data_IF_071928224839
#
_entry.id   IF_071928224839
#
_cell.length_a   1.000
_cell.length_b   1.000
_cell.length_c   1.000
_cell.angle_alpha   90.00
_cell.angle_beta   90.00
_cell.angle_gamma   90.00
#
_symmetry.space_group_name_H-M   'P 1'
#
loop_
_entity.id
_entity.type
_entity.pdbx_description
1 polymer ?
#
# COMPACT_ATOMS: atom_id res chain seq x y z
N UNK A 1 -47.15 -40.61 35.61
CA UNK A 1 -47.57 -39.82 36.04
C UNK A 1 -47.72 -38.25 35.21
N UNK A 2 -48.70 -38.63 34.10
CA UNK A 2 -50.00 -37.56 34.13
C UNK A 2 -49.78 -36.01 33.92
N UNK A 3 -50.26 -35.04 33.48
CA UNK A 3 -50.94 -35.29 32.24
C UNK A 3 -50.91 -33.79 31.82
N UNK A 4 -51.41 -33.79 30.25
CA UNK A 4 -51.38 -32.82 29.44
C UNK A 4 -52.79 -32.46 29.36
N UNK A 5 -53.39 -31.22 29.28
CA UNK A 5 -54.04 -31.31 28.13
C UNK A 5 -54.41 -29.96 27.49
N UNK A 6 -54.26 -29.92 26.38
CA UNK A 6 -56.13 -28.99 25.51
C UNK A 6 -55.82 -27.55 25.19
N UNK A 7 -55.86 -26.69 24.18
CA UNK A 7 -56.28 -27.37 22.99
C UNK A 7 -57.69 -26.00 23.04
N UNK A 8 -57.26 -25.14 21.57
CA UNK A 8 -58.12 -24.85 21.07
C UNK A 8 -57.91 -24.35 19.79
N UNK A 9 -58.53 -24.76 18.70
CA UNK A 9 -57.99 -24.44 16.98
C UNK A 9 -59.89 -23.44 17.33
N UNK A 10 -59.34 -22.25 16.67
CA UNK A 10 -61.04 -21.66 15.95
C UNK A 10 -59.88 -20.58 13.97
N UNK A 11 -61.00 -21.55 13.36
CA UNK A 11 -60.84 -21.14 11.77
C UNK A 11 -61.72 -19.77 11.54
N UNK A 12 -61.67 -19.70 10.21
CA UNK A 12 -62.49 -18.78 9.26
C UNK A 12 -62.97 -17.82 8.90
N UNK A 13 -63.00 -17.59 7.78
CA UNK A 13 -63.27 -16.77 6.58
C UNK A 13 -62.63 -15.70 5.98
N UNK A 14 -62.41 -16.53 4.34
CA UNK A 14 -62.58 -15.48 3.35
C UNK A 14 -64.32 -15.54 2.55
N UNK A 15 -64.75 -14.27 1.93
CA UNK A 15 -65.86 -14.13 0.69
C UNK A 15 -64.83 -13.42 -0.25
N UNK A 16 -64.84 -13.68 -1.19
CA UNK A 16 -64.80 -13.43 -3.17
C UNK A 16 -66.43 -12.71 -3.39
N UNK A 17 -66.34 -11.60 -4.47
CA UNK A 17 -67.14 -11.79 -5.24
C UNK A 17 -67.94 -10.29 -5.41
N UNK A 18 -68.10 -9.59 -6.04
CA UNK A 18 -68.37 -9.97 -7.58
C UNK A 18 -68.46 -8.40 -8.87
N UNK A 19 -68.13 -8.69 -9.34
CA UNK A 19 -68.29 -7.53 -10.72
C UNK A 19 -69.59 -7.36 -10.99
N UNK A 20 -69.13 -5.89 -12.02
CA UNK A 20 -70.14 -5.49 -13.09
C UNK A 20 -69.35 -4.66 -14.51
N UNK A 21 -70.02 -4.92 -15.29
CA UNK A 21 -69.52 -4.44 -16.90
C UNK A 21 -70.47 -3.26 -16.44
N UNK A 22 -70.25 -2.21 -17.39
CA UNK A 22 -71.15 -1.72 -18.46
C UNK A 22 -70.42 -0.76 -19.26
N UNK A 23 -70.73 -1.28 -21.03
CA UNK A 23 -70.71 -0.17 -21.82
C UNK A 23 -71.38 0.51 -22.43
N UNK A 24 -70.98 1.57 -23.09
CA UNK A 24 -71.73 2.23 -23.78
C UNK A 24 -70.59 3.70 -24.70
N UNK A 25 -70.55 3.53 -26.19
CA UNK A 25 -70.12 4.20 -27.29
C UNK A 25 -71.04 5.20 -27.58
N UNK A 26 -70.12 5.91 -28.98
CA UNK A 26 -69.33 6.86 -29.03
C UNK A 26 -70.45 8.56 -29.76
N UNK A 27 -69.34 9.24 -29.59
CA UNK A 27 -69.67 10.78 -30.70
C UNK A 27 -68.41 10.92 -31.28
N UNK A 28 -68.41 11.65 -32.47
CA UNK A 28 -67.49 11.73 -33.54
C UNK A 28 -68.11 13.81 -33.42
N UNK A 29 -67.26 14.43 -33.70
CA UNK A 29 -67.61 15.72 -34.27
C UNK A 29 -66.13 16.06 -34.16
N UNK A 30 -66.16 16.46 -36.07
CA UNK A 30 -65.00 17.51 -36.15
C UNK A 30 -63.79 18.31 -35.75
N UNK A 31 -62.77 18.41 -36.16
CA UNK A 31 -61.65 19.42 -36.46
C UNK A 31 -62.30 20.89 -36.94
N UNK A 32 -61.68 22.03 -37.09
CA UNK A 32 -59.37 22.31 -36.83
C UNK A 32 -59.60 23.40 -36.09
N UNK A 33 -58.29 23.89 -35.82
CA UNK A 33 -57.24 24.73 -35.79
C UNK A 33 -56.07 24.92 -35.40
N UNK A 34 -55.12 24.67 -36.79
CA UNK A 34 -53.78 24.54 -36.12
C UNK A 34 -53.13 25.89 -35.52
N UNK A 35 -52.62 25.75 -34.34
CA UNK A 35 -52.16 26.57 -33.96
C UNK A 35 -50.29 26.31 -33.77
N UNK A 36 -49.53 27.09 -33.87
CA UNK A 36 -48.36 26.54 -34.02
C UNK A 36 -47.31 26.67 -32.28
N UNK A 37 -47.33 25.11 -31.88
CA UNK A 37 -46.76 25.29 -30.57
C UNK A 37 -45.41 25.83 -30.43
N UNK A 38 -44.76 26.38 -29.45
CA UNK A 38 -43.62 26.89 -29.01
C UNK A 38 -42.81 25.24 -29.44
N UNK A 39 -41.57 25.20 -30.29
CA UNK A 39 -40.36 24.01 -29.87
C UNK A 39 -40.14 23.98 -28.59
N UNK A 40 -40.35 23.22 -28.22
CA UNK A 40 -39.78 22.93 -26.65
C UNK A 40 -38.39 21.67 -27.45
N UNK A 41 -37.37 22.38 -27.42
CA UNK A 41 -36.70 21.73 -27.61
C UNK A 41 -35.91 21.05 -26.23
N UNK A 42 -35.63 19.51 -26.87
CA UNK A 42 -35.02 17.69 -26.13
C UNK A 42 -33.82 18.73 -25.67
N UNK A 43 -34.19 19.18 -24.31
CA UNK A 43 -32.85 19.56 -23.38
C UNK A 43 -32.69 17.57 -23.44
N UNK A 44 -31.65 17.40 -23.42
CA UNK A 44 -31.08 16.03 -23.51
C UNK A 44 -30.92 15.73 -21.96
N UNK A 45 -31.72 15.37 -21.03
CA UNK A 45 -31.47 15.31 -19.54
C UNK A 45 -30.28 14.49 -19.18
N UNK A 46 -29.20 15.45 -19.65
CA UNK A 46 -27.65 14.50 -19.17
C UNK A 46 -27.83 14.00 -17.71
N UNK A 47 -28.36 12.23 -17.71
CA UNK A 47 -28.26 12.07 -16.32
C UNK A 47 -27.09 12.36 -15.43
N UNK A 48 -27.12 12.90 -14.46
CA UNK A 48 -26.29 13.16 -13.19
C UNK A 48 -25.56 12.05 -13.15
N UNK A 49 -24.92 11.04 -13.68
CA UNK A 49 -24.11 10.09 -13.16
C UNK A 49 -23.09 10.90 -12.01
N UNK A 50 -23.30 10.67 -10.98
CA UNK A 50 -22.21 11.00 -9.76
C UNK A 50 -21.03 11.32 -9.80
N UNK A 51 -19.84 12.32 -9.56
CA UNK A 51 -18.94 12.53 -10.15
C UNK A 51 -17.99 11.31 -9.27
N UNK A 52 -17.02 11.09 -10.56
CA UNK A 52 -16.16 10.01 -10.44
C UNK A 52 -15.12 10.38 -9.43
N UNK A 53 -15.02 10.03 -8.12
CA UNK A 53 -14.53 10.01 -6.96
C UNK A 53 -12.77 9.58 -7.78
N UNK A 54 -12.06 10.50 -7.06
CA UNK A 54 -10.82 10.58 -7.00
C UNK A 54 -10.17 9.98 -6.48
N UNK A 55 -10.14 8.57 -5.46
CA UNK A 55 -9.65 8.01 -4.64
C UNK A 55 -8.63 8.38 -4.22
N UNK A 56 -7.64 9.21 -3.15
CA UNK A 56 -6.62 9.48 -2.54
C UNK A 56 -5.90 8.50 -3.01
N UNK A 57 -4.95 8.82 -3.62
CA UNK A 57 -3.40 8.23 -3.17
C UNK A 57 -2.55 7.62 -2.15
N UNK A 58 -2.96 6.41 -1.86
CA UNK A 58 -2.16 6.14 -0.90
C UNK A 58 -0.47 5.34 -1.01
N UNK A 59 0.30 6.33 -0.18
CA UNK A 59 1.17 5.99 -0.19
C UNK A 59 1.65 5.07 1.18
N UNK A 60 1.12 3.86 1.39
CA UNK A 60 1.17 2.90 2.21
C UNK A 60 2.89 2.52 2.49
N UNK A 61 2.96 2.61 4.08
CA UNK A 61 4.38 2.00 4.75
C UNK A 61 4.86 0.98 4.36
N UNK A 62 6.43 1.35 4.18
CA UNK A 62 7.13 0.30 4.01
C UNK A 62 7.98 0.14 5.77
N UNK A 63 8.13 -1.36 6.28
CA UNK A 63 9.02 -0.93 7.13
C UNK A 63 10.14 -1.39 6.40
N UNK A 64 11.16 -0.88 6.90
CA UNK A 64 12.50 -0.58 6.19
C UNK A 64 13.16 -2.14 6.14
N UNK A 65 13.89 -2.41 4.85
CA UNK A 65 13.60 -3.78 4.42
C UNK A 65 12.82 -4.56 3.48
N UNK A 66 11.90 -4.03 3.02
CA UNK A 66 10.38 -4.81 2.85
C UNK A 66 10.08 -3.56 1.28
N UNK A 67 10.28 -3.06 0.31
CA UNK A 67 10.18 -2.72 -0.42
C UNK A 67 8.77 -2.88 -1.63
N UNK A 68 7.64 -3.23 -0.67
CA UNK A 68 6.41 -3.35 -1.83
C UNK A 68 5.08 -3.02 -1.81
N UNK A 69 5.11 -1.67 -1.00
CA UNK A 69 4.22 -1.10 -1.22
C UNK A 69 4.01 0.25 -2.01
N UNK A 70 5.05 0.73 -2.20
CA UNK A 70 4.62 2.25 -3.33
C UNK A 70 4.21 1.60 -4.65
N UNK A 71 4.54 0.66 -4.71
CA UNK A 71 5.14 0.51 -6.36
C UNK A 71 3.12 -0.35 -6.15
N UNK A 72 2.70 -0.96 -5.83
CA UNK A 72 1.47 -1.95 -6.13
C UNK A 72 0.18 -0.72 -5.62
N UNK A 73 0.11 0.28 -5.20
CA UNK A 73 -0.96 0.95 -5.00
C UNK A 73 -1.47 2.31 -5.78
N UNK A 74 -0.17 2.58 -6.47
CA UNK A 74 -0.16 3.57 -8.09
C UNK A 74 -0.53 2.77 -9.16
N UNK A 75 -0.53 1.31 -9.02
CA UNK A 75 -0.91 0.43 -10.23
C UNK A 75 -2.59 0.53 -10.16
N UNK A 76 -3.49 0.85 -8.75
CA UNK A 76 -5.06 0.09 -9.09
C UNK A 76 -5.61 1.38 -9.34
N UNK A 77 -5.68 2.68 -8.92
CA UNK A 77 -6.30 3.64 -9.25
C UNK A 77 -6.64 4.25 -11.10
N UNK A 78 -8.36 4.51 -11.41
CA UNK A 78 -8.56 4.50 -12.86
C UNK A 78 -8.77 6.22 -12.91
N UNK A 79 -8.10 6.56 -14.18
CA UNK A 79 -7.81 7.91 -14.14
C UNK A 79 -9.27 8.78 -14.65
N UNK A 80 -10.37 8.66 -14.00
CA UNK A 80 -11.40 9.35 -14.46
C UNK A 80 -12.11 10.61 -14.09
N UNK A 81 -11.62 11.39 -14.26
CA UNK A 81 -12.27 12.93 -13.66
C UNK A 81 -11.67 14.36 -14.61
N UNK A 82 -12.88 14.49 -15.74
CA UNK A 82 -12.52 15.45 -16.39
C UNK A 82 -13.16 17.08 -15.86
N UNK A 83 -11.96 17.38 -15.22
CA UNK A 83 -12.14 18.58 -14.54
C UNK A 83 -10.95 19.92 -15.17
N UNK A 84 -11.07 20.65 -15.36
CA UNK A 84 -9.67 21.84 -15.65
C UNK A 84 -8.56 21.91 -14.28
N UNK A 85 -8.30 21.39 -14.06
CA UNK A 85 -7.23 21.28 -12.98
C UNK A 85 -6.13 20.87 -13.81
N UNK A 86 -4.97 21.42 -13.50
CA UNK A 86 -3.60 21.32 -14.00
C UNK A 86 -3.58 19.87 -14.25
N UNK A 87 -2.87 18.93 -14.96
CA UNK A 87 -3.47 17.78 -15.20
C UNK A 87 -2.28 16.75 -14.12
N UNK A 88 -3.17 16.03 -13.56
CA UNK A 88 -2.61 15.19 -12.53
C UNK A 88 -1.96 14.17 -13.40
N UNK A 89 -0.91 13.94 -12.50
CA UNK A 89 0.11 13.29 -13.27
C UNK A 89 -0.88 11.55 -13.23
N UNK A 90 -0.79 11.40 -14.17
CA UNK A 90 -1.27 9.60 -14.47
C UNK A 90 -0.15 8.70 -13.54
N UNK A 91 -1.01 7.65 -12.84
CA UNK A 91 -0.36 6.77 -11.47
C UNK A 91 -0.20 5.95 -12.11
N UNK A 92 -0.59 4.93 -13.17
CA UNK A 92 -0.39 3.67 -13.79
C UNK A 92 -0.41 3.73 -15.60
N UNK A 93 0.35 2.59 -15.59
CA UNK A 93 1.00 2.26 -17.23
C UNK A 93 -0.69 1.41 -17.56
N UNK A 94 -0.61 1.26 -19.11
CA UNK A 94 -1.53 0.38 -19.70
C UNK A 94 -0.84 -0.69 -19.81
N UNK A 95 -1.29 -1.92 -18.87
CA UNK A 95 -0.67 -3.41 -19.40
C UNK A 95 -0.36 -4.02 -18.32
N UNK A 96 0.57 -5.07 -18.04
CA UNK A 96 0.90 -5.73 -17.18
C UNK A 96 2.23 -5.20 -16.29
N UNK A 97 3.10 -4.67 -16.73
CA UNK A 97 4.76 -3.77 -16.70
C UNK A 97 4.09 -2.31 -15.70
N UNK A 98 4.04 -2.00 -14.90
CA UNK A 98 3.87 -1.32 -13.98
C UNK A 98 4.90 -0.40 -13.32
N UNK A 99 5.77 -0.83 -13.22
CA UNK A 99 7.23 -0.14 -12.79
C UNK A 99 8.33 -0.64 -12.47
N UNK A 100 9.63 -0.21 -12.35
CA UNK A 100 10.97 -0.82 -11.89
C UNK A 100 11.23 -0.01 -11.04
N UNK A 101 11.78 0.16 -9.86
CA UNK A 101 12.55 0.61 -8.72
C UNK A 101 13.85 0.18 -8.67
N UNK A 102 14.98 1.33 -8.32
CA UNK A 102 16.62 0.57 -7.99
C UNK A 102 16.60 1.88 -6.94
N UNK A 103 17.16 1.24 -5.82
CA UNK A 103 17.32 2.38 -4.77
C UNK A 103 18.48 2.33 -4.08
N UNK A 104 19.76 3.47 -3.73
CA UNK A 104 21.06 2.84 -2.71
C UNK A 104 20.54 3.23 -1.60
N UNK A 105 21.13 2.56 -1.04
CA UNK A 105 21.48 3.58 0.19
C UNK A 105 23.05 3.55 1.07
N UNK A 106 22.97 3.99 1.80
CA UNK A 106 24.58 4.46 2.54
C UNK A 106 24.52 4.88 4.01
N UNK A 107 24.53 3.85 4.91
CA UNK A 107 24.94 4.34 5.87
C UNK A 107 26.60 4.61 6.44
N UNK A 108 26.58 5.91 7.09
CA UNK A 108 28.11 6.18 7.23
C UNK A 108 28.46 4.87 8.38
N UNK A 109 29.48 4.45 8.28
CA UNK A 109 30.30 2.95 9.07
C UNK A 109 30.67 3.49 10.62
N UNK A 110 30.94 4.70 10.60
CA UNK A 110 31.41 5.02 11.95
C UNK A 110 32.65 4.68 12.50
N UNK A 111 33.56 5.33 13.63
CA UNK A 111 34.69 4.80 14.09
C UNK A 111 35.02 4.26 15.11
N UNK A 112 33.71 3.56 15.83
CA UNK A 112 34.20 2.98 16.63
C UNK A 112 34.49 1.12 16.13
N UNK A 113 34.77 0.56 16.61
CA UNK A 113 35.28 -0.86 16.74
C UNK A 113 33.64 -1.70 16.43
N UNK A 114 32.82 -1.16 17.14
CA UNK A 114 31.15 -2.10 17.60
C UNK A 114 30.55 -0.93 15.92
N UNK A 115 30.99 -0.11 15.51
CA UNK A 115 30.43 0.52 14.48
C UNK A 115 30.05 0.16 13.12
N UNK A 116 28.79 -0.47 12.76
CA UNK A 116 28.87 -0.95 11.61
C UNK A 116 28.37 0.05 10.22
N UNK A 117 28.61 0.10 9.38
CA UNK A 117 28.23 0.70 8.43
C UNK A 117 27.81 -0.07 7.10
N UNK A 118 26.19 0.69 6.34
CA UNK A 118 25.72 -0.35 5.42
C UNK A 118 25.41 0.13 3.67
N UNK A 119 25.96 -0.34 3.03
CA UNK A 119 25.69 0.36 1.53
C UNK A 119 24.59 -1.03 1.05
N UNK A 120 23.26 -0.38 0.77
CA UNK A 120 22.19 -1.09 0.51
C UNK A 120 21.94 -1.06 -0.77
N UNK A 121 21.37 -2.04 -1.89
CA UNK A 121 20.71 -1.79 -3.53
C UNK A 121 19.68 -2.66 -3.44
N UNK A 122 18.49 -1.94 -3.34
CA UNK A 122 17.13 -2.63 -3.62
C UNK A 122 17.12 -2.27 -5.03
N UNK A 123 16.28 -3.69 -5.70
CA UNK A 123 15.61 -3.57 -6.55
C UNK A 123 14.40 -4.03 -6.82
N UNK A 124 13.28 -3.90 -7.19
CA UNK A 124 11.76 -4.50 -7.68
C UNK A 124 11.33 -4.16 -8.72
N UNK A 125 10.86 -5.30 -9.30
CA UNK A 125 9.77 -4.39 -10.16
C UNK A 125 7.80 -4.89 -9.97
N UNK A 126 7.28 -3.92 -10.73
CA UNK A 126 5.66 -4.17 -10.13
C UNK A 126 5.15 -4.77 -11.66
N UNK A 127 4.29 -5.59 -11.34
CA UNK A 127 3.52 -6.18 -12.58
C UNK A 127 2.15 -6.77 -11.97
N UNK A 128 0.98 -5.60 -13.04
CA UNK A 128 -0.23 -5.81 -12.68
C UNK A 128 -1.01 -7.11 -13.29
N UNK A 129 -1.89 -7.86 -12.95
CA UNK A 129 -2.51 -8.85 -13.25
C UNK A 129 -4.05 -8.77 -13.13
N UNK A 130 -5.34 -8.54 -14.52
CA UNK A 130 -6.61 -8.11 -13.95
C UNK A 130 -7.14 -9.47 -13.39
N UNK A 131 -6.32 -10.21 -12.31
CA UNK A 131 -7.16 -11.69 -11.44
C UNK A 131 -7.51 -11.07 -10.39
N UNK A 132 -8.66 -11.39 -9.41
CA UNK A 132 -9.70 -12.06 -10.42
C UNK A 132 -10.46 -11.41 -11.02
N UNK A 133 -10.67 -10.18 -11.04
CA UNK A 133 -11.10 -8.70 -12.02
C UNK A 133 -10.51 -8.11 -12.12
N UNK A 134 -10.52 -7.10 -13.48
CA UNK A 134 -9.87 -5.75 -13.72
C UNK A 134 -9.79 -4.56 -12.79
N UNK A 135 -11.30 -4.96 -11.54
CA UNK A 135 -11.13 -3.89 -10.87
C UNK A 135 -10.35 -4.05 -9.57
N UNK A 136 -9.86 -5.23 -9.14
CA UNK A 136 -9.14 -5.82 -8.39
C UNK A 136 -7.90 -6.98 -8.85
N UNK A 137 -7.05 -5.93 -9.48
CA UNK A 137 -5.87 -6.86 -9.69
C UNK A 137 -5.21 -7.45 -8.79
N UNK A 138 -4.67 -8.28 -8.92
CA UNK A 138 -3.40 -9.28 -8.32
C UNK A 138 -1.89 -8.33 -8.82
N UNK A 139 -1.35 -8.08 -7.79
CA UNK A 139 -0.19 -7.22 -8.02
C UNK A 139 1.30 -7.78 -7.83
N UNK A 140 1.93 -8.41 -8.42
CA UNK A 140 2.99 -9.20 -8.46
C UNK A 140 4.36 -7.92 -8.51
N UNK A 141 5.25 -8.30 -7.22
CA UNK A 141 6.45 -7.61 -7.00
C UNK A 141 7.72 -8.31 -6.94
N UNK A 142 8.31 -9.16 -7.37
CA UNK A 142 9.63 -9.35 -7.30
C UNK A 142 10.48 -8.36 -6.77
N UNK A 143 11.27 -9.00 -5.90
CA UNK A 143 12.79 -7.67 -5.26
C UNK A 143 13.56 -8.48 -5.09
N UNK A 144 15.03 -7.83 -5.15
CA UNK A 144 16.13 -8.22 -4.67
C UNK A 144 16.53 -6.84 -4.11
N UNK A 145 17.33 -7.47 -2.72
CA UNK A 145 18.10 -6.88 -1.74
C UNK A 145 19.81 -6.90 -1.67
N UNK A 146 20.34 -5.99 -1.77
CA UNK A 146 22.08 -6.66 -1.69
C UNK A 146 22.44 -5.43 -0.18
N UNK A 147 22.77 -6.29 1.04
CA UNK A 147 23.28 -5.20 1.93
C UNK A 147 24.66 -5.45 2.04
N UNK A 148 25.47 -4.55 2.21
CA UNK A 148 27.15 -4.49 2.02
C UNK A 148 27.86 -3.92 3.32
N UNK A 149 28.09 -4.86 4.02
CA UNK A 149 28.19 -4.10 5.47
C UNK A 149 30.09 -4.21 5.50
N UNK A 150 29.53 -2.61 6.11
CA UNK A 150 31.39 -2.60 6.51
C UNK A 150 31.72 -1.96 8.02
N UNK A 151 32.35 -3.22 8.78
CA UNK A 151 32.54 -3.20 10.61
C UNK A 151 31.23 -4.33 10.86
N UNK A 152 31.30 -4.55 11.99
CA UNK A 152 32.35 -4.38 12.97
C UNK A 152 33.36 -4.88 12.93
N UNK A 153 34.27 -4.72 13.83
CA UNK A 153 35.65 -5.27 14.00
C UNK A 153 35.54 -6.26 15.37
N UNK A 154 34.64 -5.96 15.63
CA UNK A 154 34.00 -6.85 17.54
C UNK A 154 33.53 -7.77 17.28
N UNK A 155 33.22 -8.51 15.84
CA UNK A 155 31.90 -9.55 16.11
C UNK A 155 31.73 -10.07 14.68
N UNK A 156 31.83 -11.35 14.10
CA UNK A 156 31.56 -11.84 13.44
C UNK A 156 30.31 -11.83 12.76
N UNK A 157 30.31 -10.37 11.42
CA UNK A 157 28.85 -10.21 10.52
C UNK A 157 29.85 -10.84 9.10
N UNK A 158 29.02 -11.24 7.93
CA UNK A 158 29.41 -11.34 6.96
C UNK A 158 29.59 -9.93 6.16
N UNK A 159 30.43 -10.11 5.33
CA UNK A 159 30.07 -8.81 4.38
C UNK A 159 29.30 -8.68 3.48
N UNK A 160 28.35 -9.35 2.95
CA UNK A 160 26.97 -9.43 2.10
C UNK A 160 26.11 -10.26 3.31
N UNK A 161 24.88 -9.37 2.89
CA UNK A 161 23.42 -10.24 3.21
C UNK A 161 22.46 -9.77 1.74
N UNK A 162 21.32 -10.74 2.02
CA UNK A 162 20.81 -10.81 0.57
C UNK A 162 19.18 -10.84 1.18
N UNK A 163 18.38 -10.50 0.29
CA UNK A 163 17.12 -10.93 0.45
C UNK A 163 16.71 -11.01 -1.15
N UNK A 164 16.06 -12.24 -1.31
CA UNK A 164 15.13 -12.26 -2.91
C UNK A 164 13.82 -12.52 -2.16
N UNK A 165 12.77 -12.00 -2.77
CA UNK A 165 11.40 -12.42 -1.91
C UNK A 165 10.54 -11.78 -3.52
N UNK A 166 8.92 -12.28 -3.45
CA UNK A 166 8.21 -11.99 -4.28
C UNK A 166 6.64 -11.44 -3.50
N UNK A 167 6.69 -10.38 -3.66
CA UNK A 167 5.09 -10.48 -3.16
C UNK A 167 4.09 -10.34 -4.18
N UNK A 168 2.86 -10.84 -3.37
CA UNK A 168 1.70 -11.28 -3.90
C UNK A 168 0.52 -10.36 -3.37
N UNK A 169 0.35 -9.59 -3.76
CA UNK A 169 -0.60 -8.71 -3.52
C UNK A 169 -2.36 -8.27 -3.70
N UNK A 170 -2.64 -7.91 -3.07
CA UNK A 170 -4.72 -7.73 -3.87
C UNK A 170 -5.32 -7.45 -2.64
N UNK A 171 -5.76 -5.93 -3.72
CA UNK A 171 -6.70 -4.64 -3.05
C UNK A 171 -8.13 -5.02 -3.42
N UNK A 172 -8.61 -6.09 -2.81
CA UNK A 172 -10.36 -5.81 -2.87
C UNK A 172 -11.04 -4.97 -2.20
N UNK A 173 -12.22 -3.99 -2.76
CA UNK A 173 -12.72 -2.82 -2.27
C UNK A 173 -14.34 -3.69 -2.50
N UNK A 174 -14.72 -3.97 -0.87
CA UNK A 174 -15.77 -5.11 -0.78
C UNK A 174 -17.25 -4.26 -1.18
N UNK A 175 -17.17 -2.96 -0.30
CA UNK A 175 -18.20 -1.99 0.40
C UNK A 175 -17.34 -0.37 -0.26
N UNK A 176 -18.68 0.18 -0.45
CA UNK A 176 -17.82 1.39 -0.73
C UNK A 176 -17.76 2.02 0.52
N UNK A 177 -16.33 2.58 0.31
CA UNK A 177 -15.68 3.56 0.96
C UNK A 177 -14.68 2.22 2.04
N UNK A 178 -14.41 0.58 1.67
CA UNK A 178 -13.79 0.03 2.48
C UNK A 178 -12.92 -0.54 1.58
N UNK A 179 -11.70 -0.28 1.36
CA UNK A 179 -10.97 -1.22 1.13
C UNK A 179 -9.57 -2.36 1.87
N UNK A 180 -9.77 -3.13 1.35
CA UNK A 180 -8.37 -4.24 2.06
C UNK A 180 -7.33 -4.25 0.86
N UNK A 181 -6.33 -4.64 1.77
CA UNK A 181 -5.16 -4.99 1.35
C UNK A 181 -4.81 -5.90 2.26
N UNK A 182 -4.26 -6.97 1.11
CA UNK A 182 -3.92 -8.44 1.68
C UNK A 182 -2.69 -8.84 0.64
N UNK A 183 -1.80 -9.17 1.17
CA UNK A 183 -0.24 -9.25 1.08
C UNK A 183 0.18 -10.55 1.59
N UNK A 184 0.91 -11.37 0.74
CA UNK A 184 1.97 -12.39 1.20
C UNK A 184 3.26 -12.35 0.52
N UNK A 185 4.28 -12.49 1.15
CA UNK A 185 5.78 -12.21 0.29
C UNK A 185 6.46 -13.58 1.06
N UNK A 186 6.53 -14.40 0.05
CA UNK A 186 7.66 -15.86 0.22
C UNK A 186 9.14 -15.11 -0.09
N UNK A 187 10.01 -14.75 0.67
CA UNK A 187 11.40 -14.61 0.55
C UNK A 187 12.46 -15.63 1.33
N UNK A 188 13.80 -15.33 0.48
CA UNK A 188 14.67 -16.12 1.09
C UNK A 188 15.89 -14.65 1.62
N UNK A 189 16.32 -14.80 2.90
CA UNK A 189 16.97 -14.01 3.58
C UNK A 189 18.52 -14.33 3.98
N UNK A 190 19.66 -14.16 3.27
CA UNK A 190 20.95 -15.22 4.18
C UNK A 190 22.30 -14.55 3.13
N UNK A 191 23.26 -14.74 4.10
CA UNK A 191 24.36 -14.59 2.91
C UNK A 191 24.61 -15.72 2.03
N UNK A 192 24.23 -16.00 1.64
CA UNK A 192 23.63 -16.77 0.37
C UNK A 192 24.96 -18.48 0.04
N UNK A 193 25.58 -18.42 1.97
CA UNK A 193 26.91 -18.86 2.17
C UNK A 193 25.99 -20.98 2.36
N UNK A 194 25.12 -20.26 3.07
CA UNK A 194 24.26 -21.18 3.81
C UNK A 194 23.03 -21.95 2.85
N UNK A 195 22.73 -22.87 2.47
CA UNK A 195 21.84 -23.43 1.97
C UNK A 195 20.35 -24.05 3.16
N UNK A 196 19.70 -23.03 3.79
CA UNK A 196 19.24 -23.44 5.13
C UNK A 196 17.71 -23.25 5.05
N UNK A 197 16.69 -23.97 5.34
CA UNK A 197 14.86 -23.94 5.21
C UNK A 197 14.86 -22.44 6.10
N UNK A 198 15.78 -22.51 7.16
CA UNK A 198 15.15 -21.02 7.99
C UNK A 198 15.45 -19.66 7.02
N UNK A 199 16.29 -19.72 6.40
CA UNK A 199 16.48 -18.86 5.14
C UNK A 199 15.36 -18.50 4.66
N UNK A 200 14.42 -19.60 4.36
CA UNK A 200 13.13 -19.15 3.78
C UNK A 200 12.09 -18.65 4.69
N UNK A 201 11.27 -17.49 4.47
CA UNK A 201 10.30 -16.93 5.33
C UNK A 201 9.26 -16.42 4.47
N UNK A 202 8.15 -16.25 4.93
CA UNK A 202 6.81 -16.23 4.60
C UNK A 202 6.55 -14.87 5.55
N UNK A 203 6.32 -13.75 5.19
CA UNK A 203 5.67 -12.52 5.49
C UNK A 203 4.61 -11.82 4.92
N UNK A 204 3.63 -10.88 5.38
CA UNK A 204 2.56 -10.64 5.10
C UNK A 204 1.99 -9.46 5.63
N UNK A 205 1.02 -8.76 4.64
CA UNK A 205 0.34 -7.69 5.27
C UNK A 205 -1.51 -7.72 5.33
N UNK A 206 -1.77 -7.47 6.19
CA UNK A 206 -2.94 -7.68 5.95
C UNK A 206 -4.01 -5.77 6.94
N UNK A 207 -4.36 -5.37 5.86
CA UNK A 207 -4.95 -3.95 6.26
C UNK A 207 -6.14 -3.73 5.55
N UNK A 208 -6.53 -2.66 6.58
CA UNK A 208 -8.22 -1.67 5.86
C UNK A 208 -8.06 -0.50 6.50
N UNK A 209 -8.47 -0.05 5.14
CA UNK A 209 -8.57 1.35 4.42
C UNK A 209 -9.86 1.81 4.53
N UNK A 210 -10.57 2.96 4.86
CA UNK A 210 -11.52 3.63 4.97
C UNK A 210 -11.56 4.68 4.98
N UNK A 211 -11.95 5.33 3.43
CA UNK A 211 -12.30 6.56 3.55
C UNK A 211 -13.38 7.46 3.67
N UNK A 212 -13.23 8.09 4.87
CA UNK A 212 -13.95 9.18 5.83
C UNK A 212 -14.54 10.25 4.11
N UNK A 213 -13.27 10.85 3.92
CA UNK A 213 -14.00 11.82 2.99
C UNK A 213 -12.90 11.29 1.80
N UNK A 214 -13.21 12.12 0.76
CA UNK A 214 -12.31 12.77 -0.43
C UNK A 214 -10.43 13.04 0.09
N UNK A 215 -10.32 13.58 1.22
CA UNK A 215 -9.42 13.99 1.77
C UNK A 215 -8.68 13.52 3.47
N UNK A 216 -9.64 12.19 3.77
CA UNK A 216 -9.37 11.93 4.71
C UNK A 216 -9.33 10.14 4.59
N UNK A 217 -8.34 9.58 5.10
CA UNK A 217 -8.34 7.99 5.39
C UNK A 217 -8.37 7.62 6.71
N UNK A 218 -8.79 6.70 7.05
CA UNK A 218 -8.17 5.98 8.24
C UNK A 218 -7.22 4.46 7.44
N UNK A 219 -6.22 4.00 8.20
CA UNK A 219 -5.98 2.59 8.32
C UNK A 219 -5.19 2.24 9.38
N UNK A 220 -5.92 0.65 9.44
CA UNK A 220 -5.56 -0.01 10.28
C UNK A 220 -5.12 -1.72 9.90
N UNK A 221 -4.62 -2.01 10.64
CA UNK A 221 -3.72 -3.37 10.57
C UNK A 221 -3.13 -4.36 10.96
N UNK A 222 -2.20 -4.82 10.26
CA UNK A 222 -1.20 -5.85 10.84
C UNK A 222 -0.26 -6.28 9.97
N UNK A 223 1.17 -5.87 10.22
CA UNK A 223 2.57 -6.62 9.13
C UNK A 223 2.60 -7.80 10.09
N UNK A 224 2.96 -9.16 9.16
CA UNK A 224 3.84 -10.02 10.06
C UNK A 224 4.98 -10.62 9.23
N UNK A 225 5.69 -9.68 9.81
CA UNK A 225 7.13 -9.43 9.58
C UNK A 225 8.24 -11.13 9.87
N UNK A 226 7.86 -11.97 10.67
CA UNK A 226 8.70 -13.41 10.91
C UNK A 226 9.57 -12.95 11.53
N UNK A 227 9.90 -12.37 11.67
CA UNK A 227 11.25 -11.54 12.18
C UNK A 227 11.47 -12.68 14.08
N UNK A 228 12.45 -12.73 14.04
CA UNK A 228 13.04 -13.96 15.61
C UNK A 228 12.58 -12.56 16.92
N UNK A 229 12.50 -11.25 16.66
CA UNK A 229 12.30 -10.29 17.48
C UNK A 229 10.87 -9.46 17.79
N UNK A 230 10.24 -10.02 16.41
CA UNK A 230 8.97 -8.93 16.61
C UNK A 230 8.33 -9.70 14.88
N UNK A 231 7.18 -10.39 15.22
CA UNK A 231 6.77 -11.48 14.45
C UNK A 231 5.41 -10.28 13.73
N UNK A 232 4.94 -9.92 14.60
CA UNK A 232 3.66 -8.93 14.40
C UNK A 232 3.90 -7.34 14.92
N UNK A 233 3.61 -6.68 13.81
CA UNK A 233 3.81 -4.99 13.50
C UNK A 233 2.31 -4.76 13.63
N UNK A 234 1.64 -3.62 14.66
CA UNK A 234 0.42 -3.42 14.46
C UNK A 234 1.09 -2.47 13.46
N UNK A 235 -0.03 -1.71 12.47
CA UNK A 235 -0.35 -0.56 11.85
C UNK A 235 -1.57 0.01 12.03
N UNK A 236 -1.74 1.27 12.14
CA UNK A 236 -2.60 1.69 11.96
C UNK A 236 -2.28 3.96 12.19
N UNK A 237 -3.43 4.63 11.73
CA UNK A 237 -3.21 5.94 11.43
C UNK A 237 -4.28 6.41 10.35
N UNK A 238 -3.62 7.74 9.89
CA UNK A 238 -4.77 8.59 8.89
C UNK A 238 -3.78 9.30 7.67
N UNK A 239 -4.65 8.99 6.26
CA UNK A 239 -4.08 9.90 5.51
C UNK A 239 -4.80 11.10 4.86
N UNK A 240 -4.28 12.23 5.72
CA UNK A 240 -5.02 13.79 5.20
C UNK A 240 -4.29 14.61 4.13
N UNK A 241 -5.17 14.92 3.49
CA UNK A 241 -4.55 15.97 2.75
C UNK A 241 -5.42 17.03 2.38
N UNK A 242 -4.74 17.93 3.28
CA UNK A 242 -6.35 19.31 3.56
C UNK A 242 -6.15 20.03 2.27
N UNK A 243 -4.79 20.47 1.29
CA UNK A 243 -4.92 20.79 0.20
C UNK A 243 -4.13 19.98 -0.71
N UNK A 244 -4.22 20.06 -1.60
CA UNK A 244 -3.40 19.24 -3.03
C UNK A 244 -1.88 19.50 -2.60
N UNK A 245 -1.33 20.62 -2.39
CA UNK A 245 0.26 20.91 -1.66
C UNK A 245 0.74 20.10 -0.48
N UNK A 246 -0.44 19.51 -0.17
CA UNK A 246 -0.22 18.77 1.36
C UNK A 246 -0.76 17.67 1.58
N UNK A 247 0.01 16.50 2.47
CA UNK A 247 0.01 15.37 2.05
C UNK A 247 0.20 14.63 3.23
N UNK A 248 -0.39 14.45 4.10
CA UNK A 248 0.65 13.47 5.88
C UNK A 248 -0.58 12.41 6.03
N UNK A 249 0.95 11.83 6.09
CA UNK A 249 0.28 9.93 6.11
C UNK A 249 0.76 9.68 7.43
N UNK A 250 0.00 10.03 8.41
CA UNK A 250 0.52 9.35 9.95
C UNK A 250 0.34 8.19 10.45
N UNK A 251 0.59 7.25 10.00
CA UNK A 251 0.62 5.68 9.64
C UNK A 251 2.02 5.47 10.68
N UNK A 252 1.83 4.74 11.53
CA UNK A 252 2.58 4.25 12.07
C UNK A 252 3.11 2.76 11.44
N UNK A 253 3.98 1.98 10.94
CA UNK A 253 5.34 2.52 11.53
C UNK A 253 6.22 3.40 10.78
N UNK A 254 5.79 4.01 9.64
CA UNK A 254 5.89 4.97 8.26
C UNK A 254 5.68 6.32 8.52
N UNK A 255 5.60 7.20 9.47
CA UNK A 255 4.46 8.15 9.30
C UNK A 255 5.48 9.36 8.35
N UNK A 256 5.18 9.83 7.28
CA UNK A 256 5.60 10.96 6.07
C UNK A 256 4.39 12.05 6.60
N UNK A 257 5.58 13.40 6.54
CA UNK A 257 5.05 14.87 5.88
C UNK A 257 5.65 15.01 4.57
N UNK A 258 4.15 15.57 3.78
CA UNK A 258 5.26 16.12 2.58
C UNK A 258 4.20 16.78 2.16
N UNK A 259 5.21 18.08 1.61
CA UNK A 259 4.56 19.71 0.60
C UNK A 259 5.04 19.73 -0.45
N UNK A 260 4.31 19.79 -1.38
CA UNK A 260 4.14 19.80 -2.83
C UNK A 260 5.27 21.29 -2.98
N UNK A 261 6.30 21.37 -3.14
CA UNK A 261 7.09 22.57 -4.12
C UNK A 261 6.38 23.63 -5.01
N UNK A 262 6.78 22.76 -6.43
CA UNK A 262 6.19 22.88 -7.27
C UNK A 262 5.54 21.99 -8.12
N UNK A 263 4.79 22.43 -9.40
CA UNK A 263 4.10 20.96 -10.04
C UNK A 263 4.09 21.66 -11.98
N UNK A 264 4.41 21.01 -12.40
CA UNK A 264 4.43 21.33 -14.14
C UNK A 264 3.79 19.90 -15.09
N UNK A 265 3.79 20.78 -16.86
CA UNK A 265 3.11 19.52 -17.19
C UNK A 265 3.99 18.30 -17.06
N UNK A 266 3.24 17.13 -16.46
CA UNK A 266 4.15 15.53 -16.34
C UNK A 266 4.80 15.34 -15.04
N UNK A 267 4.86 16.85 -14.49
CA UNK A 267 5.80 16.08 -12.82
C UNK A 267 5.32 17.08 -11.82
N UNK A 268 5.33 16.84 -10.94
CA UNK A 268 5.59 17.18 -9.10
C UNK A 268 7.10 17.12 -8.44
N UNK A 269 7.52 18.28 -7.76
CA UNK A 269 8.52 18.10 -6.75
C UNK A 269 8.13 18.35 -5.41
N UNK A 270 8.14 17.72 -5.04
CA UNK A 270 7.58 17.11 -3.29
C UNK A 270 8.76 17.02 -2.32
N UNK A 271 8.65 18.17 -1.36
CA UNK A 271 9.88 17.81 0.05
C UNK A 271 8.66 17.07 0.95
N UNK A 272 9.45 16.46 1.81
CA UNK A 272 9.36 15.52 3.12
C UNK A 272 10.14 15.34 4.21
N UNK A 273 9.31 15.04 5.24
CA UNK A 273 9.63 14.07 6.29
C UNK A 273 9.23 13.04 6.69
N UNK A 274 10.02 12.15 7.06
CA UNK A 274 9.71 10.16 7.34
C UNK A 274 10.15 10.21 8.83
N UNK A 275 9.76 9.26 9.25
CA UNK A 275 9.96 8.37 9.93
C UNK A 275 10.32 7.11 9.62
N UNK A 276 10.85 5.79 10.18
CA UNK A 276 11.10 4.80 9.51
C UNK A 276 11.60 3.76 11.06
N UNK A 277 11.01 2.64 11.00
CA UNK A 277 11.42 1.36 11.65
C UNK A 277 12.28 0.54 10.68
N UNK A 278 13.73 0.68 10.70
CA UNK A 278 14.60 -0.62 10.21
C UNK A 278 14.68 -1.61 10.63
N UNK A 279 15.58 -2.42 9.99
CA UNK A 279 15.71 -3.73 10.21
C UNK A 279 14.92 -5.23 9.57
N UNK A 280 15.86 -6.45 9.44
CA UNK A 280 15.52 -7.61 9.16
C UNK A 280 16.14 -8.45 10.11
N UNK A 281 15.78 -9.88 9.62
CA UNK A 281 16.80 -10.92 10.31
C UNK A 281 17.16 -11.61 8.88
N UNK A 282 18.53 -12.13 8.85
CA UNK A 282 18.96 -13.10 8.40
C UNK A 282 19.72 -14.28 8.86
N UNK A 283 19.84 -15.71 7.92
CA UNK A 283 20.92 -16.62 7.95
C UNK A 283 21.76 -16.50 7.70
N UNK A 284 22.66 -16.55 8.55
CA UNK A 284 24.12 -16.37 7.83
C UNK A 284 25.31 -17.53 8.06
N UNK A 285 26.29 -18.00 7.63
CA UNK A 285 27.63 -18.33 8.49
C UNK A 285 28.54 -17.93 9.17
N UNK A 286 28.96 -18.12 10.29
CA UNK A 286 29.68 -18.10 11.74
C UNK A 286 31.06 -18.78 11.14
N UNK A 287 32.33 -17.72 11.77
CA UNK A 287 33.65 -17.93 11.43
C UNK A 287 33.55 -19.40 11.92
N UNK A 288 33.68 -20.40 11.48
CA UNK A 288 34.00 -21.97 11.48
C UNK A 288 32.94 -22.38 11.15
N UNK A 289 31.88 -22.27 10.23
CA UNK A 289 31.23 -23.17 9.21
C UNK A 289 29.29 -23.72 10.69
N UNK A 290 29.05 -22.47 11.73
CA UNK A 290 27.92 -22.44 12.23
C UNK A 290 27.24 -21.52 12.04
N UNK A 291 25.92 -22.16 11.61
CA UNK A 291 24.95 -21.61 11.21
C UNK A 291 24.35 -20.77 12.23
N UNK A 292 24.15 -19.27 12.21
CA UNK A 292 23.13 -18.41 13.10
C UNK A 292 22.22 -17.49 12.31
N UNK A 293 21.51 -16.74 12.98
CA UNK A 293 20.36 -15.84 12.48
C UNK A 293 20.61 -14.32 13.23
N UNK A 294 20.85 -13.43 12.50
CA UNK A 294 21.52 -12.37 12.79
C UNK A 294 20.27 -11.03 12.32
N UNK A 295 19.65 -10.83 13.57
CA UNK A 295 18.70 -9.55 13.75
C UNK A 295 19.08 -8.43 13.61
N UNK A 296 19.26 -7.78 12.66
CA UNK A 296 19.87 -5.98 12.91
C UNK A 296 18.14 -5.11 13.16
N UNK A 297 18.21 -4.11 13.85
CA UNK A 297 16.79 -3.05 13.86
C UNK A 297 17.59 -1.42 14.11
N UNK A 298 16.98 -0.69 13.71
CA UNK A 298 16.66 0.74 13.75
C UNK A 298 16.11 1.82 13.62
N UNK A 299 15.89 2.80 14.34
CA UNK A 299 14.99 4.29 14.20
C UNK A 299 15.82 5.24 13.07
N UNK A 300 15.05 5.79 12.11
CA UNK A 300 15.21 6.68 10.68
C UNK A 300 14.82 7.39 11.07
N UNK A 301 15.09 9.00 11.02
CA UNK A 301 14.56 9.96 10.48
C UNK A 301 14.99 10.75 9.55
N UNK A 302 14.34 10.79 8.21
CA UNK A 302 14.45 11.17 7.34
C UNK A 302 13.88 12.47 6.82
N UNK A 303 14.95 13.44 6.51
CA UNK A 303 14.45 14.47 5.13
C UNK A 303 14.59 14.09 3.90
N UNK A 304 13.78 14.35 3.06
CA UNK A 304 13.77 14.16 1.20
C UNK A 304 13.34 14.85 0.52
N UNK A 305 13.25 14.84 -1.16
CA UNK A 305 13.17 15.48 -1.72
C UNK A 305 12.53 14.54 -2.79
N UNK A 306 11.49 14.53 -3.36
CA UNK A 306 11.46 13.63 -4.64
C UNK A 306 10.63 14.32 -5.87
N UNK A 307 10.77 14.11 -6.98
CA UNK A 307 10.43 14.43 -8.31
C UNK A 307 9.40 12.99 -8.78
N UNK A 308 8.16 13.53 -8.96
CA UNK A 308 7.49 12.53 -9.35
C UNK A 308 6.55 12.55 -11.03
N UNK A 309 6.78 11.96 -11.30
CA UNK A 309 6.41 11.51 -12.89
C UNK A 309 5.25 10.97 -13.35
N UNK A 310 5.09 11.09 -14.59
CA UNK A 310 3.53 10.39 -15.22
C UNK A 310 4.18 8.55 -14.88
N UNK A 311 3.53 7.99 -14.58
CA UNK A 311 3.34 6.50 -14.66
C UNK A 311 4.06 5.77 -13.09
N UNK A 312 3.96 6.79 -11.99
CA UNK A 312 4.56 6.85 -10.73
C UNK A 312 6.63 6.53 -11.21
N UNK A 313 6.72 6.76 -12.42
CA UNK A 313 8.36 7.49 -12.69
C UNK A 313 8.27 8.31 -11.76
N UNK A 314 10.11 8.39 -11.58
CA UNK A 314 10.57 9.63 -10.61
C UNK A 314 11.91 9.42 -10.04
N UNK A 315 12.17 10.24 -9.03
CA UNK A 315 13.28 9.89 -8.51
C UNK A 315 13.54 10.85 -7.12
N UNK A 316 13.93 9.78 -6.02
CA UNK A 316 14.23 10.83 -4.68
C UNK A 316 15.12 10.63 -4.05
N UNK A 317 15.65 11.99 -3.14
CA UNK A 317 17.09 11.65 -2.46
C UNK A 317 16.34 12.19 -0.68
N UNK A 318 17.10 11.25 -0.17
CA UNK A 318 16.89 11.46 1.23
C UNK A 318 17.92 11.24 2.00
N UNK A 319 18.49 12.63 2.83
CA UNK A 319 19.44 12.33 3.83
C UNK A 319 18.60 12.02 5.60
N UNK A 320 19.35 11.51 6.41
CA UNK A 320 18.77 11.71 7.44
C UNK A 320 19.36 10.98 8.42
N UNK A 321 19.30 10.78 9.72
CA UNK A 321 19.69 10.45 11.08
C UNK A 321 18.97 9.17 11.80
N UNK A 322 19.82 7.95 12.49
CA UNK A 322 19.61 6.88 12.12
C UNK A 322 20.26 6.40 13.81
N UNK A 323 18.91 5.75 14.76
CA UNK A 323 19.45 5.71 15.93
C UNK A 323 18.78 4.85 16.78
N UNK A 324 18.95 4.42 17.77
CA UNK A 324 18.76 3.00 18.72
C UNK A 324 18.93 1.62 17.64
N UNK A 325 20.08 1.44 17.27
CA UNK A 325 20.36 0.64 16.75
C UNK A 325 21.05 -0.52 17.28
N UNK A 326 20.28 -1.83 16.86
CA UNK A 326 20.74 -3.11 17.72
C UNK A 326 20.87 -4.28 16.84
N UNK A 327 22.18 -4.83 17.18
CA UNK A 327 22.46 -6.49 16.71
C UNK A 327 22.43 -7.58 17.09
N UNK A 328 21.64 -8.03 17.04
CA UNK A 328 20.74 -9.57 18.05
C UNK A 328 21.13 -10.94 17.16
N UNK A 329 22.04 -11.66 17.93
CA UNK A 329 22.22 -12.77 17.09
C UNK A 329 21.07 -14.06 17.64
N UNK A 330 21.08 -14.96 17.78
CA UNK A 330 20.16 -16.06 17.87
C UNK A 330 21.16 -16.65 18.73
N UNK A 331 21.81 -17.26 19.06
CA UNK A 331 22.77 -17.89 19.64
C UNK A 331 23.31 -16.78 20.76
N UNK A 332 22.88 -15.29 20.67
CA UNK A 332 23.42 -14.66 22.14
C UNK A 332 24.72 -14.14 21.95
N UNK A 333 25.40 -15.09 20.78
CA UNK A 333 27.02 -14.58 21.02
C UNK A 333 27.44 -13.48 20.23
N UNK A 334 27.78 -12.44 20.59
CA UNK A 334 28.13 -11.00 19.81
C UNK A 334 27.20 -10.15 20.08
N UNK A 335 25.84 -10.06 20.24
CA UNK A 335 24.83 -9.04 20.42
C UNK A 335 25.77 -7.78 20.25
N UNK A 336 25.41 -6.08 19.90
CA UNK A 336 25.87 -5.30 20.01
C UNK A 336 24.88 -4.19 20.00
N UNK A 337 25.50 -2.99 20.06
CA UNK A 337 24.49 -1.77 19.70
C UNK A 337 26.22 -0.88 19.30
N UNK A 338 25.47 -0.64 17.71
CA UNK A 338 25.92 0.13 17.12
C UNK A 338 25.85 1.66 16.98
N UNK A 339 26.70 2.44 17.02
CA UNK A 339 26.66 3.58 17.60
C UNK A 339 25.45 4.62 16.43
N UNK A 340 24.63 5.48 16.89
CA UNK A 340 23.85 6.31 16.09
C UNK A 340 24.83 6.83 14.41
N UNK A 341 23.93 7.47 13.86
CA UNK A 341 24.86 7.45 11.99
C UNK A 341 23.70 8.31 11.52
N UNK A 342 24.70 8.60 10.41
CA UNK A 342 24.18 9.32 9.15
C UNK A 342 23.89 8.15 8.02
N UNK A 343 22.61 8.61 7.30
CA UNK A 343 22.04 7.99 6.16
C UNK A 343 22.08 9.04 5.46
N UNK A 344 22.33 8.56 4.18
CA UNK A 344 21.73 8.89 2.51
C UNK A 344 21.31 8.21 1.85
N UNK A 345 20.14 8.08 0.83
CA UNK A 345 19.26 7.48 -0.15
C UNK A 345 19.10 8.04 -1.37
N UNK A 346 19.55 7.35 -2.56
CA UNK A 346 19.20 7.80 -3.56
C UNK A 346 18.00 6.84 -4.41
N UNK A 347 17.02 7.49 -4.95
CA UNK A 347 16.07 6.16 -5.26
C UNK A 347 15.99 6.87 -7.15
N UNK A 348 15.39 5.54 -7.95
CA UNK A 348 14.93 6.22 -9.23
C UNK A 348 14.16 5.03 -9.92
N UNK A 349 12.89 5.24 -10.26
CA UNK A 349 11.26 4.68 -10.55
C UNK A 349 11.07 4.75 -12.12
N UNK A 350 10.94 3.94 -12.83
CA UNK A 350 10.84 3.85 -14.30
C UNK A 350 9.24 3.27 -14.92
#
# INVERSE_FOLDING_TARGET
MAQQPSGTRSTIRNPQSAIRNSQGPPASIDGPEELPGPEFGLEEMVDPSPPARSSPRIELIEPAGEPVLEGALDAYYPDDAVFLEPPKLKAHRDGFFQKLSITGTWLYPGTDAADVGFTDIEMFGVFALPFPIVEWPLVITPGYNMHLLSGPEITDLPPRLHDAYVDFMWLPTFVHRWTMLLSVTPGYYSDFRVSDSDAFRLTGKGLVIFDANPRLQFVGGVLYLGRDNLKLLPVGGAIWRPTDDFAFELIFPKPKLAVRLNQGPGFENWLYGTAEYGGNTYVIERTGGTHDRVTYQDFRLLAGWERRLNYGAGFRLEAGYVFGRQVDFTSSAGDFEPGDTVLLRAGVTF
#
